data_IF_007692604856
#
_entry.id   IF_007692604856
#
_cell.length_a   1.000
_cell.length_b   1.000
_cell.length_c   1.000
_cell.angle_alpha   90.00
_cell.angle_beta   90.00
_cell.angle_gamma   90.00
#
_symmetry.space_group_name_H-M   'P 1'
#
loop_
_entity.id
_entity.type
_entity.pdbx_description
1 polymer ?
#
# COMPACT_ATOMS: atom_id res chain seq x y z
N UNK A 1 8.31 0.29 -1.98
CA UNK A 1 6.52 0.62 -2.28
C UNK A 1 6.05 -0.73 -3.61
N UNK A 2 5.02 -0.37 -3.33
CA UNK A 2 4.22 -1.26 -4.64
C UNK A 2 3.99 0.05 -5.82
N UNK A 3 3.73 0.93 -4.96
CA UNK A 3 4.19 2.56 -6.16
C UNK A 3 5.42 2.60 -6.90
N UNK A 4 6.29 2.34 -6.46
CA UNK A 4 7.77 2.65 -6.96
C UNK A 4 8.16 1.77 -7.63
N UNK A 5 7.81 0.32 -7.39
CA UNK A 5 7.63 -0.80 -8.58
C UNK A 5 7.28 -0.67 -9.61
N UNK A 6 5.97 0.20 -9.73
CA UNK A 6 5.21 0.40 -11.06
C UNK A 6 5.86 1.18 -11.47
N UNK A 7 6.11 2.74 -10.66
CA UNK A 7 7.12 3.47 -11.83
C UNK A 7 8.18 3.16 -12.08
N UNK A 8 8.86 2.42 -11.56
CA UNK A 8 10.72 1.86 -12.16
C UNK A 8 10.22 1.07 -13.23
N UNK A 9 9.31 0.06 -13.13
CA UNK A 9 8.62 -0.65 -14.74
C UNK A 9 8.29 0.59 -15.75
N UNK A 10 7.72 1.31 -15.84
CA UNK A 10 7.47 2.94 -16.48
C UNK A 10 9.06 3.46 -16.89
N UNK A 11 9.82 3.66 -16.24
CA UNK A 11 11.03 4.43 -16.35
C UNK A 11 11.81 3.16 -17.22
N UNK A 12 12.03 1.69 -16.72
CA UNK A 12 12.07 0.94 -17.90
C UNK A 12 11.97 0.73 -19.57
N UNK A 13 10.28 1.41 -19.33
CA UNK A 13 9.89 1.18 -20.71
C UNK A 13 10.41 2.05 -21.17
N UNK A 14 10.71 3.39 -20.58
CA UNK A 14 10.24 5.17 -21.14
C UNK A 14 11.31 5.25 -20.71
N UNK A 15 12.39 5.34 -21.54
CA UNK A 15 13.96 5.75 -21.39
C UNK A 15 13.77 7.19 -21.40
N UNK A 16 14.89 7.79 -20.81
CA UNK A 16 14.95 9.20 -21.11
C UNK A 16 15.50 9.99 -22.28
N UNK A 17 15.21 10.68 -23.20
CA UNK A 17 15.82 11.23 -24.13
C UNK A 17 16.61 12.77 -24.10
N UNK A 18 16.60 13.17 -22.70
CA UNK A 18 17.31 14.93 -21.99
C UNK A 18 17.88 14.38 -21.35
N UNK A 19 19.55 14.78 -21.29
CA UNK A 19 20.59 14.87 -21.11
C UNK A 19 20.24 14.96 -19.48
N UNK A 20 19.35 16.50 -18.89
CA UNK A 20 19.48 17.05 -17.78
C UNK A 20 18.46 16.02 -16.93
N UNK A 21 17.43 15.83 -17.17
CA UNK A 21 16.66 14.41 -16.24
C UNK A 21 17.77 13.28 -15.84
N UNK A 22 18.22 12.70 -17.41
CA UNK A 22 19.44 11.76 -16.95
C UNK A 22 19.86 12.18 -15.41
N UNK A 23 20.65 13.45 -15.88
CA UNK A 23 21.59 13.66 -14.77
C UNK A 23 21.29 13.78 -13.49
N UNK A 24 20.20 14.31 -13.80
CA UNK A 24 19.64 14.32 -11.99
C UNK A 24 19.05 13.26 -10.92
N UNK A 25 19.10 12.57 -12.26
CA UNK A 25 18.63 10.76 -11.50
C UNK A 25 20.10 10.52 -10.71
N UNK A 26 21.45 10.75 -11.61
CA UNK A 26 22.00 10.19 -11.64
C UNK A 26 22.89 10.72 -10.90
N UNK A 27 22.81 12.45 -10.42
CA UNK A 27 23.41 13.03 -9.03
C UNK A 27 22.37 12.42 -7.59
N UNK A 28 21.15 12.37 -7.71
CA UNK A 28 20.54 11.59 -6.49
C UNK A 28 20.78 10.39 -6.23
N UNK A 29 21.21 8.95 -7.30
CA UNK A 29 21.31 7.90 -7.02
C UNK A 29 22.69 8.24 -6.53
N UNK A 30 23.94 8.64 -6.74
CA UNK A 30 25.10 8.99 -6.18
C UNK A 30 24.78 9.31 -4.66
N UNK A 31 24.01 10.55 -4.42
CA UNK A 31 23.96 11.03 -3.21
C UNK A 31 23.50 9.32 -1.99
N UNK A 32 22.93 8.85 -2.33
CA UNK A 32 22.38 7.37 -1.71
C UNK A 32 23.01 6.15 -1.99
N UNK A 33 23.57 6.03 -3.02
CA UNK A 33 24.85 4.92 -2.86
C UNK A 33 25.68 5.49 -2.17
N UNK A 34 26.46 6.80 -1.83
CA UNK A 34 27.63 6.95 -1.27
C UNK A 34 27.00 7.32 0.62
N UNK A 35 25.70 7.21 0.67
CA UNK A 35 25.25 7.70 2.28
C UNK A 35 24.69 6.24 2.07
N UNK A 36 25.00 5.25 2.85
CA UNK A 36 24.58 3.89 3.01
C UNK A 36 23.14 3.89 4.27
N UNK A 37 23.73 4.34 5.64
CA UNK A 37 22.64 4.79 6.35
C UNK A 37 22.02 5.45 6.29
N UNK A 38 21.48 6.56 5.51
CA UNK A 38 20.56 7.07 4.68
C UNK A 38 19.72 6.49 3.91
N UNK A 39 19.99 5.68 3.18
CA UNK A 39 19.89 4.87 2.20
C UNK A 39 18.39 3.70 2.91
N UNK A 40 19.62 3.11 3.84
CA UNK A 40 19.30 2.22 4.74
C UNK A 40 17.89 2.93 5.25
N UNK A 41 18.02 3.86 6.72
CA UNK A 41 17.02 4.37 6.96
C UNK A 41 15.34 4.69 6.33
N UNK A 42 16.31 5.04 4.75
CA UNK A 42 15.41 5.73 3.76
C UNK A 42 14.18 4.19 3.33
N UNK A 43 14.89 3.08 3.15
CA UNK A 43 14.21 2.11 3.01
C UNK A 43 12.83 1.87 3.70
N UNK A 44 14.03 1.46 5.18
CA UNK A 44 12.79 0.95 6.20
C UNK A 44 11.40 1.99 6.68
N UNK A 45 11.90 3.40 6.42
CA UNK A 45 10.70 4.14 6.38
C UNK A 45 9.49 3.90 5.25
N UNK A 46 9.78 3.75 3.71
CA UNK A 46 9.05 3.56 3.08
C UNK A 46 8.49 2.00 3.10
N UNK A 47 8.59 1.41 3.57
CA UNK A 47 8.37 0.49 4.02
C UNK A 47 6.91 0.19 4.60
N UNK A 48 6.76 1.46 5.62
CA UNK A 48 5.53 1.63 6.36
C UNK A 48 4.63 2.46 5.67
N UNK A 49 4.69 2.41 4.23
CA UNK A 49 4.20 3.75 3.58
C UNK A 49 3.10 2.66 2.65
N UNK A 50 2.07 2.76 3.30
CA UNK A 50 0.87 1.85 2.29
C UNK A 50 0.95 2.16 0.51
N UNK A 51 0.28 1.92 -0.34
CA UNK A 51 0.02 1.88 -1.46
C UNK A 51 -1.07 3.10 -1.33
N UNK A 52 -0.67 4.53 -1.47
CA UNK A 52 -1.38 5.81 -1.23
C UNK A 52 -1.82 6.26 -2.69
N UNK A 53 -1.08 5.85 -4.33
CA UNK A 53 -1.75 5.87 -5.78
C UNK A 53 -3.25 5.11 -5.38
N UNK A 54 -2.99 3.85 -5.20
CA UNK A 54 -4.63 2.98 -5.03
C UNK A 54 -5.54 3.15 -4.10
N UNK A 55 -4.59 3.55 -3.25
CA UNK A 55 -5.71 3.97 -1.80
C UNK A 55 -6.58 5.48 -2.39
N UNK A 56 -5.96 6.15 -2.42
CA UNK A 56 -6.60 7.24 -3.48
C UNK A 56 -7.76 7.24 -4.20
N UNK A 57 -7.40 6.14 -5.51
CA UNK A 57 -8.30 6.04 -6.70
C UNK A 57 -9.34 5.17 -5.99
N UNK A 58 -9.63 4.33 -5.10
CA UNK A 58 -10.28 3.64 -4.22
C UNK A 58 -11.65 4.37 -3.46
N UNK A 59 -10.91 5.85 -2.74
CA UNK A 59 -11.63 6.43 -2.01
C UNK A 59 -12.25 7.49 -2.79
N UNK A 60 -11.97 7.91 -3.85
CA UNK A 60 -12.19 8.44 -5.27
C UNK A 60 -13.80 8.14 -5.67
N UNK A 61 -13.69 6.97 -5.94
CA UNK A 61 -14.58 5.70 -6.41
C UNK A 61 -15.89 5.19 -5.56
N UNK A 62 -15.73 5.96 -4.21
CA UNK A 62 -16.42 4.89 -3.11
C UNK A 62 -16.40 3.49 -2.92
N UNK A 63 -15.18 3.29 -3.24
CA UNK A 63 -14.90 1.53 -2.70
C UNK A 63 -13.99 1.60 -1.89
N UNK A 64 -14.28 1.82 -0.57
CA UNK A 64 -13.24 2.76 0.46
C UNK A 64 -14.08 2.57 1.59
N UNK A 65 -13.08 1.91 2.30
CA UNK A 65 -13.83 1.43 4.08
C UNK A 65 -12.64 2.37 5.12
N UNK A 66 -12.93 2.59 6.66
CA UNK A 66 -12.29 3.51 7.37
C UNK A 66 -11.14 2.73 7.60
N UNK A 67 -10.94 1.81 7.38
CA UNK A 67 -9.25 0.73 7.72
C UNK A 67 -8.43 1.34 6.52
N UNK A 68 -8.79 1.83 5.36
CA UNK A 68 -8.11 2.46 4.13
C UNK A 68 -8.01 3.81 5.10
N UNK A 69 -9.41 4.79 5.12
CA UNK A 69 -8.75 5.98 5.26
C UNK A 69 -7.93 6.20 6.61
N UNK A 70 -7.73 5.15 7.84
CA UNK A 70 -6.85 5.42 8.80
C UNK A 70 -5.40 4.79 8.21
N UNK A 71 -5.43 4.08 6.96
CA UNK A 71 -3.93 3.41 6.58
C UNK A 71 -3.37 4.43 5.69
N UNK A 72 -4.39 5.63 4.96
CA UNK A 72 -3.80 6.91 4.39
C UNK A 72 -3.17 7.52 5.66
N UNK A 73 -3.73 8.05 6.53
CA UNK A 73 -3.42 8.81 8.03
C UNK A 73 -1.86 8.02 8.21
N UNK A 74 -2.00 6.92 8.46
CA UNK A 74 -0.59 6.19 8.81
C UNK A 74 0.11 6.80 8.34
N UNK A 75 0.31 6.40 6.23
CA UNK A 75 0.86 6.68 5.24
C UNK A 75 1.52 8.15 5.75
N UNK A 76 0.66 8.82 5.80
CA UNK A 76 1.18 10.43 5.44
C UNK A 76 1.91 10.74 6.86
N UNK A 77 1.49 10.44 8.01
CA UNK A 77 2.05 10.79 9.31
C UNK A 77 3.73 9.98 8.91
N UNK A 78 4.42 9.24 8.12
CA UNK A 78 5.73 9.19 7.69
C UNK A 78 6.53 10.03 6.77
N UNK A 79 5.62 11.21 6.26
CA UNK A 79 6.16 12.08 5.82
C UNK A 79 7.24 13.19 6.12
N UNK A 80 7.14 13.67 7.35
CA UNK A 80 8.22 14.42 8.33
C UNK A 80 9.18 13.75 8.26
N UNK A 81 9.00 11.71 8.74
CA UNK A 81 10.15 11.59 8.55
C UNK A 81 11.31 10.94 7.59
N UNK A 82 10.40 10.67 6.43
CA UNK A 82 10.87 10.57 5.15
C UNK A 82 11.79 11.73 4.69
N UNK A 83 10.96 12.90 4.74
CA UNK A 83 11.64 14.40 4.39
C UNK A 83 12.86 14.58 4.89
N UNK A 84 12.78 14.34 6.67
CA UNK A 84 14.04 14.44 7.64
C UNK A 84 15.76 13.70 6.62
N UNK A 85 15.51 12.69 6.15
CA UNK A 85 16.40 11.43 5.65
C UNK A 85 17.18 12.92 4.43
N UNK A 86 16.81 13.24 3.71
CA UNK A 86 17.26 14.12 2.91
C UNK A 86 17.12 15.39 2.80
N UNK A 87 16.94 15.97 3.36
CA UNK A 87 16.81 17.35 3.72
C UNK A 87 17.83 18.10 3.58
N UNK A 88 19.11 17.41 4.64
CA UNK A 88 20.36 17.98 4.29
C UNK A 88 21.32 18.23 2.66
N UNK A 89 20.68 17.53 1.73
CA UNK A 89 21.56 17.53 0.84
C UNK A 89 20.93 18.18 -0.49
N UNK A 90 21.86 19.08 -0.78
CA UNK A 90 22.13 20.20 -1.95
C UNK A 90 21.81 19.46 -3.25
N UNK A 91 20.69 19.02 -3.36
CA UNK A 91 20.17 18.37 -4.75
C UNK A 91 19.03 18.97 -5.62
N UNK A 92 19.04 19.39 -6.71
CA UNK A 92 17.39 20.04 -7.70
C UNK A 92 16.34 18.76 -7.16
N UNK A 93 16.53 17.13 -7.82
CA UNK A 93 15.47 16.85 -7.61
C UNK A 93 14.73 16.03 -6.64
N UNK A 94 16.00 15.97 -5.31
CA UNK A 94 15.40 15.74 -3.88
C UNK A 94 14.42 16.98 -3.28
N UNK A 95 15.32 18.06 -3.72
CA UNK A 95 14.61 19.40 -2.96
C UNK A 95 13.49 19.90 -3.77
N UNK A 96 12.50 19.22 -5.16
CA UNK A 96 11.78 19.04 -5.93
C UNK A 96 10.92 18.44 -5.19
N UNK A 97 11.69 16.84 -4.82
CA UNK A 97 10.39 15.58 -4.64
C UNK A 97 10.05 15.95 -2.87
N UNK A 98 10.92 16.75 -2.05
CA UNK A 98 10.46 17.61 -0.72
C UNK A 98 9.20 18.50 -0.91
N UNK A 99 9.75 19.36 -1.70
CA UNK A 99 8.65 20.10 -1.89
C UNK A 99 7.14 19.86 -2.24
N UNK A 100 7.04 18.59 -2.73
CA UNK A 100 5.82 17.63 -3.67
C UNK A 100 5.32 16.90 -2.34
N UNK A 101 6.04 16.30 -0.90
CA UNK A 101 6.25 15.90 0.08
C UNK A 101 5.02 16.66 0.77
N UNK A 102 3.88 17.46 0.88
CA UNK A 102 3.35 18.30 1.62
C UNK A 102 2.57 17.16 3.05
N UNK A 103 2.40 18.13 4.02
CA UNK A 103 1.87 17.05 5.37
C UNK A 103 1.01 17.01 5.44
N UNK A 104 0.02 17.73 5.01
CA UNK A 104 -1.29 17.82 5.08
C UNK A 104 -1.97 17.73 6.35
N UNK A 105 -2.00 18.57 7.23
CA UNK A 105 -2.06 17.92 9.13
C UNK A 105 -3.49 18.22 9.33
N UNK A 106 -4.20 19.10 8.38
CA UNK A 106 -5.04 19.29 8.87
C UNK A 106 -6.20 17.81 8.14
N UNK A 107 -6.02 17.03 7.16
CA UNK A 107 -6.40 15.85 7.26
C UNK A 107 -6.19 14.95 7.69
N UNK A 108 -4.85 15.17 8.45
CA UNK A 108 -4.88 13.87 9.60
C UNK A 108 -5.48 14.27 10.80
N UNK A 109 -5.27 15.55 11.01
CA UNK A 109 -6.08 15.41 12.52
C UNK A 109 -7.97 15.33 12.20
N UNK A 110 -8.39 15.93 10.86
CA UNK A 110 -9.70 15.33 10.89
C UNK A 110 -10.00 14.08 11.19
N UNK A 111 -8.97 13.25 10.30
CA UNK A 111 -9.31 11.81 10.38
C UNK A 111 -9.33 11.27 11.73
N UNK A 112 -8.18 12.12 12.39
CA UNK A 112 -7.63 11.49 14.10
C UNK A 112 -9.19 11.29 14.85
N UNK A 113 -9.66 12.81 15.13
CA UNK A 113 -10.93 13.49 15.44
C UNK A 113 -12.32 12.69 15.25
N UNK A 114 -12.05 11.76 14.25
CA UNK A 114 -13.50 11.72 13.52
C UNK A 114 -13.38 9.63 13.30
N UNK A 115 -12.30 9.20 13.26
CA UNK A 115 -12.20 7.51 13.19
C UNK A 115 -11.79 6.96 14.56
N UNK A 116 -12.06 5.62 14.55
CA UNK A 116 -11.51 4.60 15.48
C UNK A 116 -10.67 4.84 14.66
N UNK A 117 -9.11 4.67 16.08
CA UNK A 117 -7.98 3.93 15.89
C UNK A 117 -8.15 2.87 14.94
N UNK A 118 -8.95 1.40 15.16
CA UNK A 118 -8.99 0.28 15.03
C UNK A 118 -10.38 0.32 14.48
N UNK A 119 -10.67 1.06 13.06
CA UNK A 119 -11.88 0.35 12.57
C UNK A 119 -11.98 -0.85 11.98
N UNK A 120 -13.55 -1.67 12.07
CA UNK A 120 -14.01 -2.67 11.73
C UNK A 120 -13.52 -2.28 10.08
N UNK A 121 -13.35 -3.83 9.36
CA UNK A 121 -12.95 -4.08 8.18
C UNK A 121 -14.19 -3.56 6.81
N UNK A 122 -15.44 -4.20 7.34
CA UNK A 122 -16.47 -4.10 6.97
C UNK A 122 -17.07 -2.68 7.22
N UNK A 123 -17.80 -1.94 6.43
CA UNK A 123 -18.50 -0.92 6.65
C UNK A 123 -19.90 -1.17 7.60
N UNK A 124 -20.58 -2.63 7.52
CA UNK A 124 -21.66 -3.22 7.94
C UNK A 124 -21.38 -3.50 9.23
N UNK A 125 -19.88 -3.02 10.02
CA UNK A 125 -19.45 -4.19 11.09
C UNK A 125 -20.08 -2.92 12.36
N UNK A 126 -19.95 -1.41 11.85
CA UNK A 126 -20.17 -0.42 12.95
C UNK A 126 -18.90 -0.20 13.67
N UNK A 127 -19.01 0.84 14.10
CA UNK A 127 -17.88 1.42 15.10
C UNK A 127 -16.48 1.47 14.72
N UNK A 128 -16.89 2.56 13.10
CA UNK A 128 -15.97 3.02 13.07
C UNK A 128 -15.77 4.52 12.84
N UNK A 129 -16.56 5.49 13.47
CA UNK A 129 -16.64 6.32 14.06
C UNK A 129 -16.30 6.77 15.42
N UNK A 130 -14.97 7.37 15.93
CA UNK A 130 -14.94 7.75 17.39
C UNK A 130 -15.59 8.03 18.16
N UNK A 131 -15.81 7.91 19.64
CA UNK A 131 -16.69 8.04 20.82
C UNK A 131 -16.44 9.22 20.83
N UNK A 132 -16.96 10.53 20.84
CA UNK A 132 -17.68 11.88 21.17
C UNK A 132 -16.87 12.70 20.01
N UNK A 133 -17.43 12.07 18.84
CA UNK A 133 -17.33 12.42 17.72
C UNK A 133 -18.77 13.42 16.99
N UNK A 134 -19.55 12.60 17.70
CA UNK A 134 -20.85 12.90 17.44
C UNK A 134 -21.86 12.62 18.59
N UNK A 135 -22.54 13.65 18.81
CA UNK A 135 -23.51 13.44 20.39
C UNK A 135 -24.72 12.40 19.99
N UNK A 136 -25.05 12.90 19.04
CA UNK A 136 -26.41 11.57 18.84
C UNK A 136 -26.02 10.18 18.39
N UNK A 137 -24.76 10.24 17.70
CA UNK A 137 -24.02 8.72 17.58
C UNK A 137 -23.56 8.22 18.89
N UNK A 138 -23.17 8.84 19.51
CA UNK A 138 -22.89 8.31 21.06
C UNK A 138 -24.27 8.21 22.02
N UNK A 139 -25.23 8.73 22.20
CA UNK A 139 -26.17 8.42 22.87
C UNK A 139 -26.99 7.18 21.91
N UNK A 140 -26.79 7.32 20.74
CA UNK A 140 -27.70 6.20 20.07
C UNK A 140 -26.46 4.52 20.33
N UNK A 141 -25.42 4.81 20.41
CA UNK A 141 -24.75 3.92 20.99
C UNK A 141 -24.68 3.37 22.76
N UNK A 142 -24.88 4.29 23.40
CA UNK A 142 -25.09 4.44 24.72
C UNK A 142 -26.91 3.20 25.27
N UNK A 143 -27.59 3.63 23.75
CA UNK A 143 -28.84 3.21 24.29
C UNK A 143 -28.69 1.66 24.30
N UNK A 144 -28.13 1.28 22.81
CA UNK A 144 -27.83 0.22 22.33
C UNK A 144 -27.35 -0.78 23.33
N UNK A 145 -25.89 0.23 24.51
CA UNK A 145 -25.23 -0.70 25.42
C UNK A 145 -25.48 -1.15 26.63
N UNK A 146 -26.78 0.35 27.08
CA UNK A 146 -27.43 0.26 28.34
C UNK A 146 -28.93 -0.49 27.90
N UNK A 147 -29.54 -1.05 26.84
CA UNK A 147 -30.16 -1.78 26.64
C UNK A 147 -29.82 -2.97 26.75
N UNK A 148 -29.16 -3.60 26.57
CA UNK A 148 -28.21 -4.91 26.75
C UNK A 148 -27.82 -5.06 28.52
N UNK A 149 -27.58 -4.17 29.06
CA UNK A 149 -27.64 -4.33 30.64
C UNK A 149 -28.64 -4.28 31.30
N UNK A 150 -30.08 -3.48 30.61
CA UNK A 150 -31.54 -3.51 31.13
C UNK A 150 -31.74 -5.23 30.55
N UNK A 151 -31.91 -5.57 29.70
CA UNK A 151 -32.13 -6.92 29.39
C UNK A 151 -31.67 -8.02 30.90
N UNK A 152 -30.46 -7.65 30.82
CA UNK A 152 -29.67 -8.65 32.31
C UNK A 152 -30.43 -8.55 33.31
N UNK A 153 -30.54 -6.96 33.91
CA UNK A 153 -31.58 -6.85 34.80
C UNK A 153 -32.94 -7.50 35.01
N UNK A 154 -33.64 -8.05 33.81
CA UNK A 154 -35.12 -7.90 33.29
C UNK A 154 -34.85 -9.84 33.57
N UNK A 155 -33.46 -10.53 32.90
CA UNK A 155 -33.78 -11.28 32.88
C UNK A 155 -33.39 -12.22 34.91
N UNK A 156 -32.63 -11.16 35.37
CA UNK A 156 -32.49 -11.57 37.11
C UNK A 156 -33.71 -11.47 37.93
N UNK A 157 -34.87 -10.31 37.04
CA UNK A 157 -36.29 -10.04 37.83
C UNK A 157 -37.12 -11.22 37.42
N UNK A 158 -36.89 -11.81 36.33
CA UNK A 158 -38.17 -12.89 35.89
C UNK A 158 -37.30 -14.11 36.58
N UNK A 159 -36.17 -14.48 36.63
CA UNK A 159 -35.50 -15.38 37.49
C UNK A 159 -36.12 -15.36 38.77
N UNK A 160 -36.48 -14.63 39.40
CA UNK A 160 -36.71 -14.42 40.45
C UNK A 160 -37.50 -14.54 40.71
N UNK A 161 -38.74 -13.93 40.04
CA UNK A 161 -39.95 -14.25 39.69
C UNK A 161 -40.97 -15.04 39.29
N UNK A 162 -40.48 -16.29 38.88
CA UNK A 162 -40.57 -17.68 38.24
C UNK A 162 -40.28 -18.32 38.90
N UNK A 163 -39.23 -18.02 39.68
CA UNK A 163 -38.60 -19.26 40.99
C UNK A 163 -37.64 -20.20 39.48
N UNK A 164 -37.33 -19.81 38.04
CA UNK A 164 -36.65 -20.57 37.10
C UNK A 164 -35.50 -20.24 37.15
N UNK A 165 -34.04 -20.28 38.15
CA UNK A 165 -32.83 -20.01 37.43
C UNK A 165 -32.04 -20.31 36.26
N UNK A 166 -32.74 -21.54 35.96
CA UNK A 166 -32.11 -21.77 34.54
C UNK A 166 -32.58 -20.91 33.63
N UNK A 167 -32.97 -19.86 33.70
CA UNK A 167 -33.84 -19.33 32.67
C UNK A 167 -33.24 -18.28 31.82
N UNK A 168 -32.60 -18.28 30.34
CA UNK A 168 -32.16 -17.96 29.68
C UNK A 168 -32.34 -16.74 28.56
N UNK A 169 -32.25 -15.04 28.34
CA UNK A 169 -32.36 -14.55 27.32
C UNK A 169 -31.47 -14.96 26.25
N UNK A 170 -31.79 -15.35 24.94
CA UNK A 170 -31.39 -14.93 23.81
C UNK A 170 -31.76 -14.22 22.59
N UNK A 171 -30.72 -14.35 21.82
CA UNK A 171 -31.13 -13.56 20.41
C UNK A 171 -31.35 -14.19 19.23
N UNK A 172 -32.59 -13.75 18.50
CA UNK A 172 -32.05 -14.91 16.55
C UNK A 172 -32.87 -13.63 16.14
N UNK A 173 -31.70 -13.61 14.69
CA UNK A 173 -31.92 -12.86 13.86
C UNK A 173 -33.56 -12.52 13.21
N UNK A 174 -34.39 -13.81 13.60
CA UNK A 174 -35.48 -14.16 12.55
C UNK A 174 -36.76 -13.50 13.88
N UNK A 175 -36.62 -13.77 15.24
CA UNK A 175 -37.61 -13.77 16.14
C UNK A 175 -37.40 -12.71 17.35
N UNK A 176 -36.12 -12.20 17.03
CA UNK A 176 -35.37 -11.23 18.05
C UNK A 176 -35.49 -11.60 19.43
N UNK A 177 -35.41 -11.17 20.36
CA UNK A 177 -34.98 -11.75 21.32
C UNK A 177 -36.24 -12.46 22.21
N UNK A 178 -35.77 -13.28 23.16
CA UNK A 178 -36.18 -14.14 23.48
C UNK A 178 -36.19 -15.15 24.93
N UNK A 179 -37.08 -15.55 25.43
CA UNK A 179 -36.99 -16.03 27.03
C UNK A 179 -36.85 -17.48 26.54
N UNK A 180 -36.04 -18.23 26.79
CA UNK A 180 -35.68 -19.81 26.89
C UNK A 180 -36.22 -19.98 28.10
N UNK A 181 -37.25 -21.30 28.03
CA UNK A 181 -37.33 -21.98 29.49
C UNK A 181 -37.13 -23.41 28.94
N UNK A 182 -36.42 -24.37 29.49
CA UNK A 182 -36.18 -25.91 29.64
C UNK A 182 -37.92 -26.48 29.99
N UNK A 183 -38.23 -27.46 28.94
CA UNK A 183 -39.07 -28.26 29.42
C UNK A 183 -40.07 -29.06 30.84
N UNK A 184 -38.61 -28.84 31.69
CA UNK A 184 -38.90 -28.94 33.15
C UNK A 184 -39.23 -28.03 33.57
N UNK A 185 -39.42 -26.87 33.57
CA UNK A 185 -40.26 -25.51 34.02
C UNK A 185 -41.30 -25.24 33.65
N UNK A 186 -41.92 -25.83 32.39
CA UNK A 186 -42.48 -25.13 31.93
C UNK A 186 -44.29 -25.06 32.64
N UNK A 187 -44.50 -26.05 33.94
CA UNK A 187 -45.76 -25.90 34.66
C UNK A 187 -45.17 -24.26 35.23
N UNK A 188 -44.06 -23.69 35.33
CA UNK A 188 -43.35 -22.38 36.18
C UNK A 188 -43.64 -21.35 35.10
N UNK A 189 -43.96 -21.57 34.36
CA UNK A 189 -43.98 -20.38 33.17
C UNK A 189 -45.52 -19.55 33.55
N UNK A 190 -44.72 -18.34 33.92
CA UNK A 190 -46.01 -16.83 34.29
C UNK A 190 -47.10 -17.17 32.78
N UNK A 191 -48.07 -16.62 33.21
CA UNK A 191 -49.22 -16.45 32.06
C UNK A 191 -48.82 -15.42 31.43
N UNK A 192 -48.48 -14.38 31.71
CA UNK A 192 -48.18 -13.19 30.93
C UNK A 192 -47.14 -13.74 29.79
N UNK A 193 -46.40 -14.71 29.56
CA UNK A 193 -45.42 -14.86 28.86
C UNK A 193 -46.02 -15.24 27.52
N UNK A 194 -45.86 -14.78 26.65
CA UNK A 194 -46.53 -15.12 25.16
C UNK A 194 -45.58 -15.76 24.58
N UNK A 195 -45.86 -17.07 24.00
CA UNK A 195 -45.12 -18.00 23.76
C UNK A 195 -44.88 -17.90 22.04
N UNK A 196 -43.74 -17.60 21.76
CA UNK A 196 -43.01 -17.68 20.22
C UNK A 196 -42.57 -18.71 19.29
N UNK A 197 -42.18 -20.07 19.89
CA UNK A 197 -41.75 -20.67 19.54
C UNK A 197 -41.38 -22.10 20.28
N UNK A 198 -41.82 -23.43 20.09
CA UNK A 198 -41.44 -24.68 20.76
C UNK A 198 -40.21 -25.33 19.50
N UNK A 199 -39.63 -25.55 21.03
CA UNK A 199 -37.91 -26.65 20.81
C UNK A 199 -38.14 -28.31 21.33
N UNK A 200 -37.38 -28.79 20.75
CA UNK A 200 -37.70 -30.26 20.77
C UNK A 200 -37.34 -30.19 22.63
N UNK A 201 -36.27 -29.43 23.64
CA UNK A 201 -35.73 -29.82 24.91
C UNK A 201 -36.39 -28.19 25.82
N UNK A 202 -36.72 -27.06 24.85
CA UNK A 202 -36.89 -25.77 25.78
C UNK A 202 -38.52 -25.30 24.73
N UNK A 203 -39.18 -24.27 25.22
CA UNK A 203 -40.31 -23.36 24.94
C UNK A 203 -39.42 -22.04 24.61
N UNK A 204 -39.82 -21.55 23.94
CA UNK A 204 -39.21 -19.51 24.05
C UNK A 204 -40.47 -19.23 23.86
N UNK A 205 -40.16 -17.84 25.16
CA UNK A 205 -41.46 -16.62 25.13
C UNK A 205 -40.86 -15.18 24.73
N UNK A 206 -42.02 -14.43 25.42
CA UNK A 206 -41.77 -13.02 25.41
C UNK A 206 -42.50 -12.28 26.33
N UNK A 207 -41.74 -11.08 26.71
CA UNK A 207 -42.92 -10.78 27.47
C UNK A 207 -43.09 -9.03 27.07
N UNK A 208 -44.19 -8.60 27.16
CA UNK A 208 -44.40 -6.79 26.92
C UNK A 208 -43.30 -5.88 27.45
N UNK A 209 -42.80 -6.00 28.66
CA UNK A 209 -41.56 -5.38 28.80
C UNK A 209 -40.14 -5.70 27.47
N UNK A 210 -39.88 -6.98 27.63
CA UNK A 210 -38.94 -7.00 27.10
C UNK A 210 -39.00 -6.60 25.49
N UNK A 211 -40.40 -6.69 24.82
CA UNK A 211 -40.73 -6.31 23.46
C UNK A 211 -40.48 -4.60 23.09
N UNK A 212 -40.47 -3.58 24.00
CA UNK A 212 -40.54 -2.35 24.05
C UNK A 212 -38.75 -2.18 23.89
N UNK A 213 -38.26 -2.63 25.01
CA UNK A 213 -37.10 -2.74 25.09
C UNK A 213 -36.54 -3.05 23.83
N UNK A 214 -36.37 -4.12 23.33
CA UNK A 214 -36.27 -5.11 22.24
C UNK A 214 -36.39 -3.77 20.75
N UNK A 215 -37.37 -3.44 21.00
CA UNK A 215 -37.81 -2.55 20.18
C UNK A 215 -37.24 -1.34 19.93
N UNK A 216 -37.03 -0.59 20.81
CA UNK A 216 -35.88 0.84 20.96
C UNK A 216 -34.88 0.43 21.15
N UNK A 217 -33.96 -1.11 21.34
CA UNK A 217 -32.21 -1.58 20.88
C UNK A 217 -32.28 -1.60 19.93
N UNK A 218 -32.98 -2.29 18.90
CA UNK A 218 -33.16 -2.23 17.76
C UNK A 218 -33.22 -1.25 16.76
N UNK A 219 -34.21 -0.60 16.73
CA UNK A 219 -34.26 0.87 16.20
C UNK A 219 -32.74 1.75 16.59
N UNK A 220 -32.28 2.21 18.10
CA UNK A 220 -31.09 2.66 18.32
C UNK A 220 -29.66 2.10 17.21
N UNK A 221 -30.10 1.16 17.27
CA UNK A 221 -28.69 0.20 16.81
C UNK A 221 -28.76 0.79 15.04
N UNK A 222 -30.21 0.54 14.67
CA UNK A 222 -30.39 0.60 13.01
C UNK A 222 -29.97 1.79 12.77
N UNK A 223 -30.39 2.92 13.41
CA UNK A 223 -30.26 4.55 13.53
C UNK A 223 -28.69 4.63 13.82
N UNK A 224 -28.13 3.92 14.79
CA UNK A 224 -26.70 3.94 14.79
C UNK A 224 -25.99 4.01 13.72
N UNK A 225 -26.25 2.96 13.09
CA UNK A 225 -25.37 2.11 12.05
C UNK A 225 -25.69 3.25 10.45
N UNK A 226 -26.73 3.86 10.71
CA UNK A 226 -27.42 4.47 9.38
C UNK A 226 -26.35 6.24 9.62
N UNK A 227 -26.52 6.77 10.63
CA UNK A 227 -25.69 7.77 10.98
C UNK A 227 -24.75 7.51 10.87
N UNK A 228 -23.63 6.44 11.50
CA UNK A 228 -22.12 5.94 11.25
C UNK A 228 -22.03 5.87 9.87
N UNK A 229 -22.58 5.63 8.77
CA UNK A 229 -22.23 5.49 7.52
C UNK A 229 -22.77 6.85 6.92
N UNK A 230 -23.52 7.61 7.23
CA UNK A 230 -23.48 9.22 6.80
C UNK A 230 -22.14 9.73 7.26
N UNK A 231 -21.65 9.64 8.52
CA UNK A 231 -20.50 10.60 8.99
C UNK A 231 -19.47 9.63 8.25
N UNK A 232 -19.23 8.73 8.41
CA UNK A 232 -18.42 8.25 7.19
C UNK A 232 -18.22 8.22 5.89
N UNK A 233 -19.14 8.69 5.44
CA UNK A 233 -19.47 9.54 3.99
C UNK A 233 -18.84 10.68 4.00
N UNK A 234 -19.23 11.55 4.64
CA UNK A 234 -19.24 13.11 4.95
C UNK A 234 -17.23 13.02 4.80
N UNK A 235 -16.50 12.02 5.64
CA UNK A 235 -14.87 11.97 6.44
C UNK A 235 -14.61 11.56 4.50
N UNK A 236 -14.51 10.93 3.70
CA UNK A 236 -14.50 10.10 2.64
C UNK A 236 -14.59 11.41 1.40
N UNK A 237 -15.58 11.58 1.47
CA UNK A 237 -15.90 13.36 0.81
C UNK A 237 -14.78 13.94 0.70
N UNK A 238 -14.54 14.27 2.16
CA UNK A 238 -14.05 15.69 2.78
C UNK A 238 -12.05 15.07 2.50
N UNK A 239 -11.93 13.88 2.33
CA UNK A 239 -10.71 13.13 2.24
C UNK A 239 -9.89 13.20 0.40
N UNK A 240 -11.72 13.30 -0.28
CA UNK A 240 -11.35 13.15 -1.69
C UNK A 240 -11.23 14.51 -2.13
N UNK A 241 -11.03 15.46 -1.32
CA UNK A 241 -10.88 17.04 -1.77
C UNK A 241 -9.36 16.98 -2.10
N UNK A 242 -8.73 16.35 -1.35
CA UNK A 242 -7.06 16.19 -1.32
C UNK A 242 -6.28 15.21 -2.38
N UNK A 243 -7.48 14.59 -3.26
CA UNK A 243 -6.90 13.66 -4.25
C UNK A 243 -5.67 14.11 -4.98
N UNK A 244 -5.83 14.98 -5.35
CA UNK A 244 -4.44 15.66 -6.24
C UNK A 244 -3.10 15.68 -5.46
N UNK A 245 -3.55 16.38 -4.15
CA UNK A 245 -2.09 16.18 -3.24
C UNK A 245 -1.96 14.75 -3.19
N UNK A 246 -2.89 14.05 -2.57
CA UNK A 246 -2.28 13.04 -1.99
C UNK A 246 -1.85 11.76 -3.10
N UNK A 247 -2.07 12.03 -4.33
CA UNK A 247 -1.45 11.51 -5.77
C UNK A 247 -0.04 12.21 -6.19
N UNK A 248 0.51 13.25 -5.71
CA UNK A 248 1.51 14.29 -5.83
C UNK A 248 2.94 13.43 -5.29
N UNK A 249 2.10 13.08 -3.74
CA UNK A 249 2.66 12.78 -2.47
C UNK A 249 3.55 10.84 -3.18
N UNK A 250 2.26 10.52 -3.83
CA UNK A 250 2.39 9.07 -4.29
C UNK A 250 3.51 8.97 -4.81
N UNK A 251 3.46 9.71 -5.85
CA UNK A 251 4.19 9.97 -7.20
C UNK A 251 5.22 10.39 -6.70
N UNK A 252 5.34 11.39 -5.93
CA UNK A 252 7.10 11.64 -5.45
C UNK A 252 7.81 10.77 -4.39
N UNK A 253 6.69 9.85 -3.90
CA UNK A 253 7.37 8.87 -2.86
C UNK A 253 7.68 7.46 -3.87
N UNK A 254 7.10 7.43 -4.76
CA UNK A 254 7.48 6.42 -5.56
C UNK A 254 8.85 6.54 -6.70
N UNK A 255 9.19 7.84 -7.12
CA UNK A 255 10.30 8.49 -7.35
C UNK A 255 11.39 8.10 -6.62
N UNK A 256 11.24 8.33 -5.02
CA UNK A 256 12.74 9.04 -4.30
C UNK A 256 13.09 7.18 -3.87
N UNK A 257 11.60 6.16 -3.99
CA UNK A 257 11.69 4.76 -3.69
C UNK A 257 12.75 4.50 -5.09
N UNK A 258 12.31 4.70 -6.28
CA UNK A 258 13.58 4.00 -7.54
C UNK A 258 14.63 4.85 -7.29
N UNK A 259 14.92 6.03 -6.85
CA UNK A 259 16.16 6.59 -6.67
C UNK A 259 16.82 5.58 -5.76
N UNK A 260 16.41 5.19 -4.51
CA UNK A 260 16.86 4.73 -3.40
C UNK A 260 17.45 3.06 -4.08
N UNK A 261 16.21 3.19 -5.03
CA UNK A 261 16.72 1.29 -5.16
C UNK A 261 17.80 1.13 -6.44
N UNK A 262 17.98 2.36 -7.11
CA UNK A 262 19.02 2.16 -8.01
C UNK A 262 20.62 2.30 -7.30
N UNK A 263 20.52 2.99 -5.89
CA UNK A 263 21.48 3.41 -5.61
C UNK A 263 22.01 1.97 -4.93
N UNK A 264 21.01 1.40 -4.02
CA UNK A 264 21.08 0.06 -3.85
C UNK A 264 21.60 -1.16 -4.34
N UNK A 265 20.80 -1.17 -6.05
CA UNK A 265 21.39 -2.29 -6.48
C UNK A 265 22.61 -2.12 -6.98
N UNK A 266 22.80 -0.95 -7.47
CA UNK A 266 24.68 -0.49 -7.75
C UNK A 266 25.35 -0.38 -6.66
N UNK A 267 24.82 -0.59 -5.22
CA UNK A 267 26.14 -0.75 -4.30
C UNK A 267 26.24 -2.71 -4.42
N UNK A 268 25.20 -2.88 -3.96
CA UNK A 268 24.76 -4.81 -3.92
C UNK A 268 26.27 -5.10 -5.09
N UNK A 269 25.76 -4.69 -6.56
CA UNK A 269 26.50 -5.25 -7.69
C UNK A 269 27.54 -4.78 -8.33
N UNK A 270 27.96 -3.84 -7.44
CA UNK A 270 29.22 -3.12 -7.48
C UNK A 270 28.89 -2.45 -9.32
N UNK A 271 28.12 -1.55 -9.62
CA UNK A 271 27.74 -0.70 -10.76
C UNK A 271 28.49 0.45 -10.39
N UNK A 272 28.85 1.02 -11.73
CA UNK A 272 29.83 2.28 -11.75
C UNK A 272 28.75 3.59 -12.61
N UNK A 273 29.13 4.95 -11.61
CA UNK A 273 27.65 6.03 -12.43
C UNK A 273 28.54 6.01 -13.58
N UNK A 274 27.13 5.88 -15.14
CA UNK A 274 27.80 6.41 -16.26
C UNK A 274 27.70 7.42 -16.22
N UNK A 275 28.93 7.82 -17.42
CA UNK A 275 29.18 9.48 -18.21
C UNK A 275 27.87 9.53 -19.35
N UNK A 276 27.10 10.39 -19.11
CA UNK A 276 25.99 10.21 -20.11
C UNK A 276 26.30 11.24 -20.82
N UNK A 277 26.54 11.54 -22.18
CA UNK A 277 27.05 12.91 -23.24
C UNK A 277 25.85 13.23 -24.16
N UNK A 278 26.03 14.40 -24.69
CA UNK A 278 25.28 14.73 -25.94
C UNK A 278 26.52 14.14 -26.85
N UNK A 279 26.37 13.35 -26.85
CA UNK A 279 27.70 12.40 -27.87
C UNK A 279 26.97 11.38 -28.47
N UNK A 280 27.57 10.87 -30.01
CA UNK A 280 27.49 9.60 -30.63
C UNK A 280 27.94 8.28 -29.85
N UNK A 281 29.25 8.48 -29.07
CA UNK A 281 30.23 7.57 -28.35
C UNK A 281 29.55 6.40 -27.41
N UNK A 282 29.79 5.21 -27.66
CA UNK A 282 29.54 4.70 -26.81
C UNK A 282 30.58 3.55 -26.54
N UNK A 283 31.16 3.88 -25.20
CA UNK A 283 32.84 3.18 -24.37
C UNK A 283 32.03 2.45 -23.00
N UNK A 284 32.39 1.19 -23.58
CA UNK A 284 31.94 0.57 -22.20
C UNK A 284 33.21 -0.49 -21.72
N UNK A 285 33.95 -0.26 -20.19
CA UNK A 285 34.75 -1.17 -19.79
C UNK A 285 34.63 -2.27 -18.76
N UNK A 286 34.84 -3.06 -19.73
CA UNK A 286 34.37 -4.70 -18.06
C UNK A 286 33.21 -4.15 -18.15
N UNK A 287 31.94 -4.51 -18.97
CA UNK A 287 30.74 -4.78 -19.52
C UNK A 287 29.88 -5.78 -18.72
N UNK A 288 29.24 -6.19 -17.78
CA UNK A 288 28.15 -7.51 -17.48
C UNK A 288 26.72 -7.30 -18.41
N UNK A 289 26.31 -8.78 -18.37
CA UNK A 289 24.91 -8.29 -18.45
C UNK A 289 23.84 -8.92 -17.35
N UNK A 290 23.81 -7.21 -16.95
CA UNK A 290 22.80 -7.54 -15.48
C UNK A 290 21.82 -8.39 -14.85
N UNK A 291 21.41 -9.26 -16.13
CA UNK A 291 20.32 -10.63 -15.70
C UNK A 291 21.26 -11.92 -15.53
N UNK A 292 22.41 -12.29 -16.86
CA UNK A 292 23.31 -13.14 -16.63
C UNK A 292 23.99 -13.11 -15.58
N UNK A 293 24.26 -12.25 -15.23
CA UNK A 293 25.44 -12.35 -14.04
C UNK A 293 24.72 -12.61 -12.51
N UNK A 294 23.88 -12.68 -12.56
CA UNK A 294 22.74 -13.06 -11.14
C UNK A 294 22.11 -14.44 -11.05
N UNK A 295 22.21 -14.99 -12.46
CA UNK A 295 21.61 -16.62 -13.03
C UNK A 295 22.95 -17.29 -12.67
N UNK A 296 24.15 -16.84 -12.84
CA UNK A 296 25.36 -18.02 -12.61
C UNK A 296 25.10 -18.61 -11.93
N UNK A 297 25.98 -19.89 -11.51
CA UNK A 297 25.78 -20.86 -10.88
C UNK A 297 27.16 -20.45 -9.65
N UNK A 298 26.97 -20.11 -8.01
CA UNK A 298 27.76 -20.20 -7.17
C UNK A 298 29.05 -20.78 -7.26
N UNK A 299 30.28 -19.64 -8.08
CA UNK A 299 31.75 -20.11 -7.97
C UNK A 299 31.85 -19.64 -9.28
N UNK A 300 31.28 -19.42 -10.40
CA UNK A 300 31.62 -18.99 -11.70
C UNK A 300 31.11 -17.44 -11.66
N UNK A 301 31.91 -16.86 -12.42
CA UNK A 301 31.97 -15.27 -12.44
C UNK A 301 31.51 -15.30 -13.90
N UNK A 302 30.95 -14.17 -14.00
CA UNK A 302 30.51 -13.63 -15.18
C UNK A 302 32.10 -13.14 -16.40
N UNK A 303 32.31 -13.14 -17.47
CA UNK A 303 33.49 -12.93 -17.98
C UNK A 303 32.87 -11.37 -18.85
N UNK A 304 33.52 -10.18 -18.20
CA UNK A 304 33.11 -9.05 -18.55
C UNK A 304 33.66 -8.12 -19.63
N UNK A 305 33.10 -7.39 -20.52
CA UNK A 305 33.47 -7.52 -22.23
C UNK A 305 33.48 -5.92 -22.15
N UNK A 306 34.61 -5.61 -22.84
CA UNK A 306 34.65 -4.03 -23.52
C UNK A 306 34.02 -3.70 -24.71
N UNK A 307 33.41 -2.85 -25.02
CA UNK A 307 32.46 -2.35 -26.36
C UNK A 307 33.38 -0.59 -26.57
N UNK A 308 33.54 -0.71 -27.66
CA UNK A 308 34.15 0.64 -28.11
C UNK A 308 33.27 0.74 -29.49
N UNK A 309 32.31 1.86 -29.67
CA UNK A 309 31.61 2.16 -30.74
C UNK A 309 30.95 3.60 -30.76
N UNK A 310 31.23 4.35 -32.47
CA UNK A 310 31.67 5.39 -32.20
C UNK A 310 31.33 6.06 -34.13
N UNK A 311 30.64 7.07 -34.41
CA UNK A 311 30.49 7.32 -35.76
C UNK A 311 31.83 7.84 -36.62
N UNK A 312 32.91 7.60 -36.10
CA UNK A 312 34.34 8.60 -37.03
C UNK A 312 34.96 7.02 -37.67
N UNK A 313 35.19 6.15 -37.06
CA UNK A 313 36.08 4.82 -37.46
C UNK A 313 34.99 3.50 -36.63
N UNK A 314 34.65 3.35 -35.93
CA UNK A 314 34.16 2.14 -35.41
C UNK A 314 32.17 2.12 -35.22
N UNK A 315 31.87 2.37 -36.14
CA UNK A 315 30.09 2.82 -36.34
C UNK A 315 29.66 1.22 -36.52
N UNK A 316 30.53 -0.16 -36.88
CA UNK A 316 29.72 -1.15 -37.14
C UNK A 316 30.94 -2.48 -36.79
N UNK A 317 30.44 -3.09 -35.50
CA UNK A 317 31.29 -4.04 -34.75
C UNK A 317 30.53 -5.34 -35.67
N UNK A 318 31.70 -6.05 -36.29
CA UNK A 318 31.18 -7.64 -36.76
C UNK A 318 31.76 -8.42 -35.46
N UNK A 319 31.21 -9.15 -34.83
CA UNK A 319 31.30 -10.18 -33.73
C UNK A 319 30.95 -11.86 -34.73
N UNK A 320 32.06 -12.35 -34.75
CA UNK A 320 32.10 -13.54 -34.79
C UNK A 320 32.97 -14.34 -34.17
N UNK A 321 32.11 -16.00 -33.58
CA UNK A 321 32.65 -17.02 -32.88
C UNK A 321 31.87 -18.70 -33.15
N UNK A 322 31.96 -19.17 -32.37
CA UNK A 322 31.41 -20.41 -31.83
C UNK A 322 29.85 -20.05 -31.93
N UNK A 323 28.99 -21.10 -32.14
CA UNK A 323 27.83 -21.05 -31.27
C UNK A 323 27.55 -21.48 -29.16
N UNK A 324 26.87 -20.73 -28.60
CA UNK A 324 27.16 -20.39 -27.66
C UNK A 324 28.21 -20.14 -26.80
N UNK A 325 29.29 -19.01 -27.90
CA UNK A 325 30.19 -18.13 -27.20
C UNK A 325 29.88 -16.81 -26.78
N UNK A 326 28.77 -16.95 -26.25
CA UNK A 326 28.10 -15.07 -25.77
C UNK A 326 27.71 -14.13 -26.22
N UNK A 327 28.10 -14.08 -28.13
CA UNK A 327 27.54 -13.41 -28.68
C UNK A 327 26.04 -12.29 -28.70
N UNK A 328 25.08 -13.24 -28.50
CA UNK A 328 24.06 -12.96 -28.25
C UNK A 328 24.11 -12.35 -26.85
N UNK A 329 24.85 -12.50 -26.03
CA UNK A 329 24.72 -11.78 -25.02
C UNK A 329 24.97 -10.68 -24.61
N UNK A 330 26.87 -10.68 -25.85
CA UNK A 330 27.23 -9.06 -25.86
C UNK A 330 25.80 -8.47 -26.15
N UNK A 331 25.30 -8.65 -27.39
CA UNK A 331 24.61 -7.81 -28.03
C UNK A 331 23.39 -7.15 -27.12
N UNK A 332 23.03 -8.02 -26.15
CA UNK A 332 21.47 -7.74 -25.30
C UNK A 332 22.34 -7.01 -23.72
N UNK A 333 23.68 -7.12 -23.68
CA UNK A 333 24.68 -6.50 -22.46
C UNK A 333 24.69 -4.94 -23.02
N UNK A 334 24.96 -4.90 -24.24
CA UNK A 334 25.12 -3.46 -24.76
C UNK A 334 24.27 -2.64 -24.62
N UNK A 335 22.71 -2.47 -25.32
CA UNK A 335 21.52 -2.47 -25.16
C UNK A 335 20.79 -2.01 -23.50
N UNK A 336 21.38 -3.73 -22.63
CA UNK A 336 20.72 -2.74 -21.73
C UNK A 336 21.59 -2.38 -21.21
N UNK A 337 22.84 -1.89 -21.25
CA UNK A 337 23.63 -0.96 -20.54
C UNK A 337 23.63 0.83 -20.78
N UNK A 338 23.10 0.99 -22.24
CA UNK A 338 22.44 1.79 -22.63
C UNK A 338 21.14 2.37 -22.18
N UNK A 339 20.22 1.36 -22.22
CA UNK A 339 18.78 1.53 -21.34
C UNK A 339 18.95 1.82 -20.23
N UNK A 340 19.88 1.52 -18.79
CA UNK A 340 20.20 1.70 -17.59
C UNK A 340 20.67 3.39 -17.47
N UNK A 341 21.60 3.69 -18.45
CA UNK A 341 21.97 4.39 -18.41
C UNK A 341 21.19 5.79 -18.36
N UNK A 342 20.25 5.95 -19.55
CA UNK A 342 19.20 6.41 -19.83
C UNK A 342 17.84 6.47 -18.91
N UNK A 343 18.01 5.78 -18.29
CA UNK A 343 17.19 5.84 -17.11
C UNK A 343 17.43 6.47 -15.87
N UNK A 344 18.71 6.76 -15.88
CA UNK A 344 18.65 7.06 -14.62
C UNK A 344 20.01 6.60 -13.74
N UNK A 345 19.57 5.19 -14.36
CA UNK A 345 20.60 4.27 -13.34
C UNK A 345 22.16 4.29 -13.08
N UNK A 346 22.71 3.14 -12.26
CA UNK A 346 24.08 3.32 -12.40
C UNK A 346 24.47 1.99 -13.14
N UNK A 347 25.55 1.26 -14.08
CA UNK A 347 25.84 0.67 -14.85
C UNK A 347 26.57 -0.58 -14.72
N UNK A 348 26.20 -1.86 -15.00
CA UNK A 348 26.86 -2.89 -14.59
C UNK A 348 28.25 -3.19 -15.56
N UNK A 349 28.88 -2.02 -14.92
CA UNK A 349 30.22 -1.96 -16.22
C UNK A 349 31.49 -1.21 -14.38
N UNK A 350 32.81 -1.54 -15.41
CA UNK A 350 33.92 -0.86 -14.49
C UNK A 350 33.66 0.95 -14.78
N UNK A 351 33.64 1.31 -16.13
CA UNK A 351 33.50 2.58 -16.43
C UNK A 351 32.25 2.26 -17.63
N UNK A 352 31.34 3.28 -18.01
CA UNK A 352 30.71 3.76 -19.24
C UNK A 352 30.56 5.23 -19.49
N UNK A 353 30.55 5.50 -20.87
CA UNK A 353 30.67 7.03 -21.63
C UNK A 353 29.46 6.53 -22.37
N UNK A 354 28.14 7.19 -22.44
CA UNK A 354 27.18 6.55 -23.10
C UNK A 354 26.68 7.80 -23.72
N UNK A 355 26.65 8.03 -25.07
CA UNK A 355 26.24 8.96 -26.05
C UNK A 355 24.80 8.86 -25.66
N UNK A 356 23.74 9.87 -26.43
CA UNK A 356 22.24 9.80 -26.40
C UNK A 356 21.75 9.22 -27.53
N UNK A 357 21.17 8.20 -27.15
CA UNK A 357 20.83 6.94 -27.85
C UNK A 357 18.87 7.25 -27.73
N UNK A 358 18.26 7.83 -29.40
CA UNK A 358 17.41 7.76 -29.79
C UNK A 358 16.35 6.52 -30.10
N UNK A 359 16.74 5.48 -30.09
CA UNK A 359 16.07 3.95 -30.57
C UNK A 359 17.20 3.04 -30.28
N UNK A 360 16.95 1.82 -29.69
CA UNK A 360 17.02 0.25 -29.39
C UNK A 360 16.26 -0.15 -30.28
N UNK A 361 17.41 -1.03 -31.95
CA UNK A 361 16.59 -1.78 -32.28
C UNK A 361 17.31 -3.25 -31.86
N UNK A 362 16.25 -4.21 -32.20
CA UNK A 362 16.80 -5.77 -31.90
C UNK A 362 15.85 -6.38 -32.62
N UNK A 363 17.37 -7.27 -33.38
CA UNK A 363 16.51 -8.20 -34.48
C UNK A 363 17.25 -10.27 -34.22
N UNK A 364 16.50 -10.53 -33.55
CA UNK A 364 16.73 -11.94 -32.83
C UNK A 364 16.32 -12.99 -33.97
N UNK A 365 17.06 -13.55 -34.36
CA UNK A 365 16.43 -14.92 -34.28
C UNK A 365 15.16 -15.80 -33.55
N UNK A 366 14.52 -15.89 -34.36
CA UNK A 366 12.80 -16.92 -33.33
C UNK A 366 14.28 -18.21 -32.43
N UNK A 367 14.91 -18.58 -32.24
CA UNK A 367 15.62 -19.80 -31.62
C UNK A 367 16.51 -19.54 -30.54
N UNK A 368 16.85 -18.38 -30.44
CA UNK A 368 17.76 -17.43 -29.28
C UNK A 368 17.33 -17.43 -27.69
N UNK A 369 17.63 -19.02 -27.19
CA UNK A 369 17.45 -19.05 -25.64
C UNK A 369 18.56 -18.79 -24.79
N UNK A 370 18.60 -17.57 -24.17
CA UNK A 370 19.07 -16.69 -23.05
C UNK A 370 19.42 -17.80 -22.11
N UNK A 371 18.69 -18.67 -21.47
CA UNK A 371 19.58 -19.53 -20.83
C UNK A 371 19.96 -20.82 -20.84
N UNK A 372 20.28 -21.41 -22.33
CA UNK A 372 21.01 -22.09 -22.70
C UNK A 372 22.29 -22.21 -23.50
N UNK A 373 23.11 -21.06 -23.11
CA UNK A 373 24.21 -20.85 -24.02
C UNK A 373 24.86 -19.17 -23.60
#
# INVERSE_FOLDING_TARGET
TAMGGRLLRRWIMRPLKRLKPIQQRLDSVEIFYSKHDVRSQLREELEQVGDLERLISRICVGRTNARDIVQLKLSLAQIPVIKSQFAGFDDPLLKDISGRLKLLIDLQEHITKTLAEEPPASIRDGNMIRDGFNEELDELRDIAKNGKKYIAQIKDKLAKDSGIASLKIGYNKVFGYYIEVTNSHKDKVPEHFIRKQTLVNAERYITPELKEIEEKILSAEERSKTLEYELFEEVRLYVSEFADDIQQIAFALAELDCIQCFAEVAFKNNYAKPEVRDSEEISIKKGRHPVVEETLPMGEPFIPNDIELNNSDQQIMIITGPNMAGKSIILRQTGLIVLLAQVGSFVPAESATIGMVDKIFTRVGASDNLAAG
#
